data_IF_211386102408
#
_entry.id   IF_211386102408
#
_cell.length_a   1.000
_cell.length_b   1.000
_cell.length_c   1.000
_cell.angle_alpha   90.00
_cell.angle_beta   90.00
_cell.angle_gamma   90.00
#
_symmetry.space_group_name_H-M   'P 1'
#
loop_
_entity.id
_entity.type
_entity.pdbx_description
1 polymer ?
#
# COMPACT_ATOMS: atom_id res chain seq x y z
N UNK A 1 24.61 -0.32 11.86
CA UNK A 1 23.59 -1.03 12.18
C UNK A 1 24.29 -1.97 13.16
N UNK A 2 23.09 -2.24 14.70
CA UNK A 2 24.17 -2.62 15.49
C UNK A 2 23.72 -4.16 14.84
N UNK A 3 25.07 -5.39 15.30
CA UNK A 3 24.82 -6.89 15.27
C UNK A 3 23.67 -7.22 15.48
N UNK A 4 23.01 -6.71 16.83
CA UNK A 4 21.80 -7.33 17.79
C UNK A 4 20.89 -7.30 16.63
N UNK A 5 20.53 -5.91 15.91
CA UNK A 5 19.00 -5.84 15.17
C UNK A 5 19.26 -6.66 13.73
N UNK A 6 20.11 -6.88 13.19
CA UNK A 6 20.53 -8.17 12.10
C UNK A 6 20.17 -9.67 12.50
N UNK A 7 20.29 -9.57 13.89
CA UNK A 7 20.40 -11.12 14.07
C UNK A 7 18.75 -11.65 14.65
N UNK A 8 17.82 -10.08 15.58
CA UNK A 8 16.50 -10.16 15.43
C UNK A 8 15.90 -10.19 14.92
N UNK A 9 16.00 -9.37 13.91
CA UNK A 9 15.12 -9.60 12.42
C UNK A 9 15.50 -10.70 11.10
N UNK A 10 16.29 -11.40 11.33
CA UNK A 10 17.15 -12.57 10.75
C UNK A 10 16.33 -13.96 11.25
N UNK A 11 16.04 -13.61 12.68
CA UNK A 11 15.36 -14.91 13.95
C UNK A 11 13.80 -14.98 13.51
N UNK A 12 13.45 -13.49 13.22
CA UNK A 12 12.13 -13.28 13.51
C UNK A 12 11.42 -13.50 11.76
N UNK A 13 12.35 -13.58 10.89
CA UNK A 13 12.04 -13.88 9.77
C UNK A 13 12.10 -15.20 9.18
N UNK A 14 12.50 -16.61 9.61
CA UNK A 14 12.71 -17.50 9.87
C UNK A 14 11.47 -18.40 10.50
N UNK A 15 10.48 -17.45 11.07
CA UNK A 15 9.25 -17.61 11.18
C UNK A 15 8.35 -17.18 10.38
N UNK A 16 7.30 -18.11 9.60
CA UNK A 16 6.31 -17.95 8.21
C UNK A 16 5.52 -17.00 8.35
N UNK A 17 4.59 -16.97 9.75
CA UNK A 17 3.59 -16.18 9.94
C UNK A 17 4.43 -14.47 10.33
N UNK A 18 5.86 -14.47 10.75
CA UNK A 18 5.70 -13.38 10.65
C UNK A 18 6.62 -12.80 9.38
N UNK A 19 7.58 -13.55 8.37
CA UNK A 19 7.68 -13.15 7.47
C UNK A 19 6.72 -12.56 6.33
N UNK A 20 5.72 -13.64 6.20
CA UNK A 20 4.21 -13.20 5.58
C UNK A 20 3.74 -11.99 6.08
N UNK A 21 3.47 -11.80 7.12
CA UNK A 21 3.23 -10.16 8.12
C UNK A 21 3.98 -8.82 7.35
N UNK A 22 5.36 -9.46 7.61
CA UNK A 22 6.52 -8.30 7.35
C UNK A 22 6.43 -8.06 5.81
N UNK A 23 6.01 -9.37 4.52
CA UNK A 23 6.13 -8.88 3.14
C UNK A 23 4.68 -8.29 3.10
N UNK A 24 3.80 -8.56 3.86
CA UNK A 24 2.50 -8.00 3.29
C UNK A 24 2.05 -6.42 3.61
N UNK A 25 3.05 -6.06 4.87
CA UNK A 25 3.03 -4.91 5.69
C UNK A 25 3.93 -4.00 4.30
N UNK A 26 5.10 -4.36 4.47
CA UNK A 26 5.93 -3.76 3.25
C UNK A 26 5.19 -3.08 1.58
N UNK A 27 3.90 -4.50 1.38
CA UNK A 27 3.40 -4.33 0.60
C UNK A 27 2.28 -3.16 0.43
N UNK A 28 1.57 -2.88 1.81
CA UNK A 28 0.73 -1.79 2.28
C UNK A 28 1.28 -0.76 2.46
N UNK A 29 2.43 -0.47 3.08
CA UNK A 29 3.36 0.59 2.95
C UNK A 29 3.56 1.44 1.05
N UNK A 30 4.10 0.51 0.15
CA UNK A 30 4.22 0.89 -1.06
C UNK A 30 2.82 0.64 -1.80
N UNK A 31 1.46 0.54 -1.52
CA UNK A 31 0.25 0.84 -1.87
C UNK A 31 -0.16 1.59 -1.37
N UNK A 32 0.41 2.67 -0.37
CA UNK A 32 -0.71 3.43 0.44
C UNK A 32 0.22 5.15 0.87
N UNK A 33 1.10 4.39 1.49
CA UNK A 33 2.07 5.98 1.80
C UNK A 33 3.25 6.45 1.26
N UNK A 34 3.82 5.07 0.74
CA UNK A 34 4.55 5.54 -0.47
C UNK A 34 4.26 6.05 -1.97
N UNK A 35 2.83 6.24 -1.82
CA UNK A 35 2.64 6.06 -3.75
C UNK A 35 2.90 8.09 -3.70
N UNK A 36 3.09 8.34 -5.09
CA UNK A 36 3.63 9.41 -5.26
C UNK A 36 2.74 11.06 -4.91
N UNK A 37 1.36 10.46 -5.36
CA UNK A 37 0.72 11.80 -5.49
C UNK A 37 1.04 12.13 -3.42
N UNK A 38 0.87 11.43 -2.62
CA UNK A 38 0.66 11.53 -1.08
C UNK A 38 2.28 11.90 -1.13
N UNK A 39 3.38 10.99 -1.17
CA UNK A 39 4.78 11.72 -0.67
C UNK A 39 5.13 13.36 -1.41
N UNK A 40 4.10 13.58 -2.57
CA UNK A 40 4.15 14.82 -3.46
C UNK A 40 3.46 16.28 -2.24
N UNK A 41 2.10 15.73 -1.78
CA UNK A 41 1.24 16.41 -1.39
C UNK A 41 2.12 16.82 0.05
N UNK A 42 2.31 15.41 0.95
CA UNK A 42 3.47 16.16 2.37
C UNK A 42 4.67 16.64 2.22
N UNK A 43 5.14 16.34 0.84
CA UNK A 43 6.42 17.35 0.83
C UNK A 43 6.28 18.65 0.47
N UNK A 44 5.33 19.03 -0.47
CA UNK A 44 4.73 20.32 -0.65
C UNK A 44 4.22 20.95 0.42
N UNK A 45 3.77 20.47 1.51
CA UNK A 45 3.02 20.70 2.71
C UNK A 45 4.55 21.38 3.31
N UNK A 46 5.16 20.45 3.26
CA UNK A 46 6.54 20.58 4.59
C UNK A 46 7.09 21.77 3.69
N UNK A 47 7.45 21.51 2.39
CA UNK A 47 8.47 22.81 1.81
C UNK A 47 7.74 24.20 1.76
N UNK A 48 6.52 24.07 1.75
CA UNK A 48 5.33 25.61 2.47
C UNK A 48 6.08 26.24 3.20
N UNK A 49 6.03 25.14 4.28
CA UNK A 49 6.06 25.82 5.98
C UNK A 49 7.73 26.33 6.13
N UNK A 50 8.67 25.65 5.02
CA UNK A 50 10.22 26.28 5.33
C UNK A 50 10.28 27.27 4.21
N UNK A 51 9.72 27.70 2.90
CA UNK A 51 9.94 27.77 2.23
C UNK A 51 10.34 29.47 2.10
N UNK A 52 9.47 30.37 2.88
CA UNK A 52 9.39 31.64 3.25
C UNK A 52 10.88 31.90 4.35
N UNK A 53 11.41 30.81 5.04
CA UNK A 53 12.72 31.01 5.32
C UNK A 53 14.05 31.10 4.80
N UNK A 54 13.93 30.15 3.54
CA UNK A 54 14.70 30.11 3.06
C UNK A 54 15.92 30.57 2.08
N UNK A 55 15.50 31.52 1.87
CA UNK A 55 16.17 33.12 1.54
C UNK A 55 17.00 33.39 2.36
N UNK A 56 16.37 33.72 3.45
CA UNK A 56 17.41 34.18 4.66
C UNK A 56 18.38 32.92 4.91
N UNK A 57 18.38 31.54 4.56
CA UNK A 57 19.32 30.79 5.11
C UNK A 57 20.06 30.80 4.12
N UNK A 58 19.83 31.28 2.71
CA UNK A 58 20.90 30.98 1.63
C UNK A 58 22.10 32.26 1.93
N UNK A 59 21.48 33.52 2.71
CA UNK A 59 21.77 34.71 2.76
C UNK A 59 23.34 34.80 3.96
N UNK A 60 23.14 33.59 4.57
CA UNK A 60 23.63 33.25 5.41
C UNK A 60 24.99 31.67 4.84
N UNK A 61 24.27 31.26 4.10
CA UNK A 61 24.96 29.78 4.22
C UNK A 61 25.27 29.68 2.62
N UNK A 62 25.16 30.63 2.05
CA UNK A 62 25.04 30.20 0.47
C UNK A 62 24.13 28.99 -0.11
N UNK A 63 24.04 29.77 -1.34
CA UNK A 63 22.78 28.46 -2.40
C UNK A 63 21.64 29.84 -2.79
N UNK A 64 20.51 29.10 -3.63
CA UNK A 64 19.79 29.85 -4.18
C UNK A 64 18.24 28.88 -4.24
N UNK A 65 17.09 29.42 -4.42
CA UNK A 65 15.98 28.97 -4.50
C UNK A 65 15.74 27.57 -5.72
N UNK A 66 16.84 28.29 -6.28
CA UNK A 66 16.18 27.41 -8.16
C UNK A 66 16.75 25.87 -7.36
N UNK A 67 18.21 26.01 -7.23
CA UNK A 67 18.84 24.24 -6.76
C UNK A 67 17.94 24.23 -5.29
N UNK A 68 16.92 24.75 -4.72
CA UNK A 68 15.92 24.03 -3.26
C UNK A 68 14.75 23.33 -4.46
N UNK A 69 14.39 24.20 -4.98
CA UNK A 69 13.09 23.55 -6.29
C UNK A 69 13.50 22.58 -6.64
N UNK A 70 14.73 22.12 -7.65
CA UNK A 70 15.16 21.20 -8.15
C UNK A 70 15.45 20.13 -7.35
N UNK A 71 15.97 19.85 -6.32
CA UNK A 71 16.50 19.14 -5.20
C UNK A 71 15.24 18.51 -5.22
N UNK A 72 13.96 19.45 -4.63
CA UNK A 72 12.63 18.67 -4.36
C UNK A 72 12.31 18.07 -5.58
N UNK A 73 12.21 18.66 -6.13
CA UNK A 73 11.97 17.94 -7.51
C UNK A 73 12.69 16.41 -7.26
N UNK A 74 13.59 16.90 -7.35
CA UNK A 74 14.77 15.33 -8.18
C UNK A 74 14.45 14.56 -6.71
N UNK A 75 13.90 14.97 -5.33
CA UNK A 75 13.37 14.10 -4.06
C UNK A 75 12.34 12.84 -4.61
N UNK A 76 11.00 13.89 -5.54
CA UNK A 76 9.95 13.36 -5.79
C UNK A 76 9.89 12.56 -7.00
N UNK A 77 10.58 12.95 -8.11
CA UNK A 77 11.15 12.19 -9.10
C UNK A 77 11.87 10.98 -8.65
N UNK A 78 12.53 10.83 -7.32
CA UNK A 78 13.50 9.31 -6.94
C UNK A 78 12.57 8.73 -6.61
N UNK A 79 11.24 9.17 -5.35
CA UNK A 79 10.33 8.30 -4.85
C UNK A 79 9.78 7.43 -6.13
N UNK A 80 9.05 8.34 -6.88
CA UNK A 80 8.18 7.61 -8.38
C UNK A 80 9.00 6.63 -8.96
N UNK A 81 10.69 6.97 -8.88
CA UNK A 81 11.23 5.33 -9.41
C UNK A 81 11.32 4.44 -9.11
N UNK A 82 11.29 4.80 -7.60
CA UNK A 82 11.95 3.96 -6.40
C UNK A 82 10.91 3.11 -6.25
N UNK A 83 9.60 2.94 -6.37
CA UNK A 83 8.18 2.28 -6.27
C UNK A 83 8.31 0.62 -6.77
N UNK A 84 8.87 0.31 -8.09
CA UNK A 84 9.11 -0.79 -8.48
C UNK A 84 10.17 -1.27 -7.79
N UNK A 85 11.13 -0.79 -8.58
CA UNK A 85 12.45 -1.29 -7.21
C UNK A 85 12.66 -1.93 -6.04
N UNK A 86 11.75 -1.26 -5.37
CA UNK A 86 11.17 -1.60 -3.61
C UNK A 86 10.52 -2.75 -3.93
N UNK A 87 9.78 -3.17 -4.51
CA UNK A 87 8.87 -4.34 -4.88
C UNK A 87 9.82 -5.71 -5.29
N UNK A 88 10.03 -5.07 -6.48
CA UNK A 88 11.30 -6.45 -6.89
C UNK A 88 12.93 -6.51 -5.94
N UNK A 89 13.00 -5.76 -5.16
CA UNK A 89 13.85 -6.26 -3.87
C UNK A 89 13.37 -6.83 -2.63
N UNK A 90 11.99 -6.67 -2.36
CA UNK A 90 11.26 -7.70 -1.36
C UNK A 90 10.96 -9.02 -2.54
N UNK A 91 10.51 -8.79 -3.67
CA UNK A 91 10.29 -10.58 -4.70
C UNK A 91 11.66 -11.19 -4.55
N UNK A 92 13.00 -10.53 -4.64
CA UNK A 92 13.98 -11.17 -4.76
C UNK A 92 14.59 -11.52 -3.53
N UNK A 93 14.45 -11.13 -2.37
CA UNK A 93 15.12 -11.33 -0.82
C UNK A 93 14.34 -12.42 -0.70
N UNK A 94 12.87 -12.94 -0.72
CA UNK A 94 11.77 -14.01 -0.06
C UNK A 94 11.89 -14.70 -1.36
N UNK A 95 12.46 -14.90 -2.51
CA UNK A 95 12.31 -16.01 -3.82
C UNK A 95 10.36 -15.82 -3.70
N UNK A 96 10.39 -14.47 -3.93
CA UNK A 96 8.41 -14.57 -4.13
C UNK A 96 8.65 -15.10 -6.19
N UNK A 97 7.88 -15.79 -5.91
CA UNK A 97 7.50 -15.75 -7.90
C UNK A 97 6.63 -15.08 -8.67
N UNK A 98 7.00 -14.41 -8.57
CA UNK A 98 6.10 -12.96 -8.97
C UNK A 98 5.20 -12.00 -7.95
N UNK A 99 4.08 -10.80 -8.61
CA UNK A 99 3.05 -9.96 -8.05
C UNK A 99 1.92 -10.26 -8.63
N UNK A 100 1.01 -9.43 -8.04
CA UNK A 100 -0.13 -9.67 -8.77
C UNK A 100 -0.94 -8.52 -8.36
N UNK A 101 -1.58 -7.81 -8.80
CA UNK A 101 -3.30 -6.64 -8.80
C UNK A 101 -4.01 -7.01 -8.41
N UNK A 102 -4.83 -6.36 -7.48
CA UNK A 102 -5.78 -6.79 -6.49
C UNK A 102 -6.73 -5.34 -6.80
N UNK A 103 -7.70 -5.48 -7.48
CA UNK A 103 -8.86 -4.42 -7.25
C UNK A 103 -9.65 -4.19 -6.62
N UNK A 104 -10.37 -3.67 -5.79
CA UNK A 104 -11.07 -3.66 -4.40
C UNK A 104 -12.31 -2.55 -4.71
N UNK A 105 -13.40 -3.15 -4.16
CA UNK A 105 -14.90 -2.13 -5.00
C UNK A 105 -15.73 -2.47 -4.07
N UNK A 106 -17.04 -1.81 -3.92
CA UNK A 106 -17.84 -1.96 -2.88
C UNK A 106 -19.37 -1.67 -3.59
N UNK A 107 -19.85 -2.35 -3.29
CA UNK A 107 -21.54 -2.14 -3.73
C UNK A 107 -22.74 -2.22 -2.92
N UNK A 108 -23.51 -1.20 -2.91
CA UNK A 108 -23.60 0.05 -3.75
C UNK A 108 -22.50 0.86 -2.87
N UNK A 109 -22.23 2.05 -4.06
CA UNK A 109 -21.19 2.66 -2.93
C UNK A 109 -21.54 4.15 -1.80
N UNK A 110 -20.63 3.63 -0.92
CA UNK A 110 -21.13 4.16 0.56
C UNK A 110 -21.48 2.82 1.61
N UNK A 111 -22.28 1.55 0.89
CA UNK A 111 -22.51 0.51 1.83
C UNK A 111 -21.18 -0.40 2.93
N UNK A 112 -20.46 0.08 2.22
CA UNK A 112 -18.98 -0.46 3.49
C UNK A 112 -17.86 -0.35 3.18
N UNK A 113 -16.96 -1.17 3.40
CA UNK A 113 -15.60 -0.78 3.07
C UNK A 113 -14.57 -1.90 3.41
N UNK A 114 -13.90 -2.18 2.66
CA UNK A 114 -12.68 -3.32 2.60
C UNK A 114 -11.48 -3.17 3.24
N UNK A 115 -11.34 -4.01 4.42
CA UNK A 115 -9.72 -4.43 4.83
C UNK A 115 -9.13 -4.65 4.25
N UNK A 116 -7.72 -4.95 4.19
CA UNK A 116 -7.14 -5.80 3.30
C UNK A 116 -5.79 -5.96 3.77
N UNK A 117 -4.93 -7.14 4.32
CA UNK A 117 -4.41 -6.84 4.98
C UNK A 117 -3.80 -6.34 6.24
N UNK A 118 -3.15 -4.82 6.41
CA UNK A 118 -2.80 -4.10 7.54
C UNK A 118 -3.62 -2.88 7.47
N UNK A 119 -4.13 -2.45 5.91
CA UNK A 119 -4.73 -1.33 5.39
C UNK A 119 -6.31 -1.23 5.25
N UNK A 120 -6.91 -0.42 5.19
CA UNK A 120 -8.43 0.08 4.98
C UNK A 120 -8.38 0.84 4.12
N UNK A 121 -8.59 0.72 2.73
CA UNK A 121 -9.19 2.14 1.72
C UNK A 121 -9.68 3.26 2.02
N UNK A 122 -9.53 4.76 1.46
CA UNK A 122 -10.99 5.03 2.04
C UNK A 122 -12.13 5.10 0.57
N UNK A 123 -13.37 5.00 1.63
CA UNK A 123 -14.04 4.79 0.20
C UNK A 123 -14.36 6.00 -0.75
N UNK A 124 -13.74 6.69 -0.95
CA UNK A 124 -13.33 7.48 -2.01
C UNK A 124 -12.44 7.33 -2.95
N UNK A 125 -11.84 5.94 -2.25
CA UNK A 125 -10.76 5.96 -3.69
C UNK A 125 -11.09 4.24 -4.17
N UNK A 126 -12.32 4.17 -3.99
CA UNK A 126 -12.89 2.48 -5.23
C UNK A 126 -13.12 3.63 -5.80
N UNK A 127 -13.24 2.34 -7.21
CA UNK A 127 -12.18 0.93 -7.28
C UNK A 127 -11.05 1.41 -6.30
N UNK A 128 -10.15 0.79 -5.76
CA UNK A 128 -8.74 0.84 -5.17
C UNK A 128 -8.07 -0.30 -5.87
N UNK A 129 -7.09 0.02 -6.21
CA UNK A 129 -5.70 -0.99 -6.95
C UNK A 129 -4.41 -1.00 -5.78
N UNK A 130 -4.39 -2.22 -5.30
CA UNK A 130 -2.77 -2.75 -4.68
C UNK A 130 -2.25 -3.94 -5.03
N UNK A 131 -1.18 -4.05 -4.81
CA UNK A 131 0.10 -4.92 -5.93
C UNK A 131 0.47 -5.61 -4.59
N UNK A 132 0.34 -6.70 -4.73
CA UNK A 132 0.53 -7.67 -3.55
C UNK A 132 1.31 -8.82 -4.38
N UNK A 133 2.24 -9.48 -3.27
CA UNK A 133 3.10 -10.63 -3.82
C UNK A 133 2.20 -12.42 -4.09
N UNK A 134 3.01 -12.89 -4.80
CA UNK A 134 2.33 -14.40 -5.30
C UNK A 134 3.06 -15.30 -4.53
N UNK A 135 1.86 -16.22 -3.61
CA UNK A 135 2.18 -17.19 -2.78
C UNK A 135 2.40 -16.62 -1.43
N UNK A 136 2.22 -15.13 -0.71
CA UNK A 136 2.12 -14.60 0.64
C UNK A 136 0.56 -14.84 0.85
N UNK A 137 -0.45 -15.73 1.71
CA UNK A 137 -1.41 -15.20 2.11
C UNK A 137 -2.36 -14.02 2.67
N UNK A 138 -2.47 -13.22 1.59
CA UNK A 138 -3.53 -11.94 1.78
C UNK A 138 -4.85 -12.05 2.72
N UNK A 139 -5.31 -11.40 3.61
CA UNK A 139 -6.69 -11.33 4.18
C UNK A 139 -7.25 -10.65 3.87
N UNK A 140 -8.49 -10.53 3.35
CA UNK A 140 -9.34 -9.27 3.17
C UNK A 140 -10.65 -9.80 3.89
N UNK A 141 -11.16 -8.56 4.15
CA UNK A 141 -12.53 -8.86 5.22
C UNK A 141 -13.49 -7.46 4.67
N UNK A 142 -14.89 -7.97 4.18
CA UNK A 142 -15.71 -6.46 4.18
C UNK A 142 -16.44 -6.30 5.45
N UNK A 143 -16.58 -5.08 5.61
CA UNK A 143 -17.02 -4.10 7.00
C UNK A 143 -18.05 -3.28 6.04
N UNK A 144 -19.24 -3.90 6.78
CA UNK A 144 -20.93 -2.76 6.72
C UNK A 144 -20.93 -1.55 7.45
N UNK A 145 -21.04 -0.79 6.41
CA UNK A 145 -21.64 0.71 7.47
C UNK A 145 -22.90 0.13 8.07
N UNK A 146 -22.76 1.63 8.57
CA UNK A 146 -24.37 1.22 9.52
C UNK A 146 -25.74 1.48 8.71
N UNK A 147 -26.37 0.85 8.64
CA UNK A 147 -27.79 0.27 7.67
C UNK A 147 -27.34 -0.46 6.83
N UNK A 148 -26.40 -1.42 7.07
CA UNK A 148 -26.49 -2.32 5.80
C UNK A 148 -25.73 -3.50 6.30
N UNK A 149 -25.34 -4.50 5.66
CA UNK A 149 -25.02 -5.93 5.86
C UNK A 149 -24.34 -6.36 5.05
N UNK A 150 -22.98 -7.46 4.95
CA UNK A 150 -22.55 -7.91 3.78
C UNK A 150 -23.31 -8.95 3.14
N UNK A 151 -23.41 -9.08 1.78
CA UNK A 151 -24.03 -10.02 0.86
C UNK A 151 -23.08 -11.36 0.44
N UNK A 152 -22.19 -10.21 -0.09
CA UNK A 152 -21.71 -11.64 -1.21
C UNK A 152 -20.16 -11.13 -1.34
N UNK A 153 -19.10 -11.66 -2.23
CA UNK A 153 -18.54 -10.94 -3.10
C UNK A 153 -18.37 -11.36 -4.29
N UNK A 154 -18.76 -10.80 -5.54
CA UNK A 154 -18.45 -10.98 -6.66
C UNK A 154 -17.60 -12.20 -7.15
N UNK A 155 -18.23 -13.03 -8.26
CA UNK A 155 -17.43 -13.69 -9.18
C UNK A 155 -16.19 -13.25 -9.28
N UNK A 156 -14.56 -14.15 -9.51
CA UNK A 156 -13.75 -13.28 -9.90
C UNK A 156 -12.43 -14.60 -10.56
N UNK A 157 -11.56 -13.92 -10.83
CA UNK A 157 -10.53 -15.02 -10.92
C UNK A 157 -9.97 -16.37 -10.52
N UNK A 158 -10.40 -16.22 -9.22
CA UNK A 158 -10.28 -16.68 -8.24
C UNK A 158 -11.11 -18.38 -7.38
N UNK A 159 -12.54 -17.57 -7.68
CA UNK A 159 -13.69 -18.32 -6.95
C UNK A 159 -14.63 -17.65 -8.65
N UNK A 160 -15.41 -18.73 -8.79
CA UNK A 160 -16.40 -18.92 -10.42
C UNK A 160 -17.93 -18.74 -9.74
N UNK A 161 -18.42 -18.50 -8.08
CA UNK A 161 -19.52 -18.15 -7.71
C UNK A 161 -19.05 -17.17 -6.72
N UNK A 162 -20.64 -16.70 -6.43
CA UNK A 162 -20.53 -15.87 -5.51
C UNK A 162 -20.19 -16.31 -4.14
N UNK A 163 -19.26 -15.93 -2.70
CA UNK A 163 -18.62 -16.05 -2.29
C UNK A 163 -19.33 -15.49 -1.03
N UNK A 164 -19.69 -16.12 0.09
CA UNK A 164 -20.56 -15.32 1.10
C UNK A 164 -20.37 -15.51 2.35
N UNK A 165 -18.33 -15.79 2.81
CA UNK A 165 -17.19 -15.78 3.33
C UNK A 165 -17.21 -14.14 3.64
N UNK A 166 -17.98 -13.08 4.95
CA UNK A 166 -17.30 -11.89 5.06
C UNK A 166 -16.02 -11.92 5.43
N UNK A 167 -15.08 -12.87 5.52
CA UNK A 167 -13.54 -12.94 5.52
C UNK A 167 -12.91 -13.75 4.66
N UNK A 168 -12.00 -13.42 3.54
CA UNK A 168 -11.35 -14.29 2.81
C UNK A 168 -10.22 -14.21 3.15
N UNK A 169 -9.35 -15.38 3.42
CA UNK A 169 -7.88 -15.37 3.33
C UNK A 169 -7.40 -15.90 1.63
N UNK A 170 -6.62 -15.12 1.03
CA UNK A 170 -7.06 -15.83 -0.58
C UNK A 170 -4.82 -15.56 -0.22
N UNK A 171 -4.24 -16.80 -0.85
CA UNK A 171 -3.01 -17.05 -1.63
C UNK A 171 -3.16 -15.86 -2.80
N UNK A 172 -2.47 -15.14 -3.23
CA UNK A 172 -2.35 -14.41 -5.03
C UNK A 172 -1.57 -15.40 -5.37
N UNK A 173 -2.07 -15.84 -6.52
CA UNK A 173 -1.60 -16.26 -7.89
C UNK A 173 -2.00 -15.88 -9.16
N UNK A 174 -3.03 -14.84 -9.16
CA UNK A 174 -3.43 -14.33 -10.90
C UNK A 174 -3.50 -12.90 -10.05
N UNK A 175 -3.83 -11.69 -10.91
CA UNK A 175 -4.67 -11.01 -10.95
C UNK A 175 -6.34 -10.50 -10.61
N UNK A 176 -6.93 -10.16 -9.46
CA UNK A 176 -8.41 -10.17 -9.63
C UNK A 176 -9.52 -9.59 -8.90
N UNK A 177 -10.07 -9.08 -8.99
CA UNK A 177 -11.10 -7.78 -8.62
C UNK A 177 -11.94 -8.59 -7.68
N UNK A 178 -12.26 -7.79 -6.58
CA UNK A 178 -13.08 -7.49 -5.06
C UNK A 178 -13.66 -6.86 -4.81
N UNK A 179 -15.60 -7.37 -5.54
CA UNK A 179 -16.50 -6.76 -5.13
C UNK A 179 -17.25 -6.95 -4.00
N UNK A 180 -17.06 -6.43 -3.19
CA UNK A 180 -18.02 -6.66 -2.03
C UNK A 180 -19.71 -5.90 -2.12
N UNK A 181 -21.12 -6.71 -2.49
CA UNK A 181 -21.96 -6.40 -2.13
C UNK A 181 -22.64 -6.06 -0.74
N UNK A 182 -23.58 -5.28 -0.57
CA UNK A 182 -24.41 -4.91 0.65
C UNK A 182 -25.49 -5.03 0.04
N UNK A 183 -25.93 -5.36 1.39
CA UNK A 183 -27.68 -4.86 1.45
C UNK A 183 -27.96 -3.82 2.39
N UNK A 184 -28.98 -3.06 2.68
CA UNK A 184 -29.72 -2.16 3.44
C UNK A 184 -30.94 -2.64 4.13
#
# INVERSE_FOLDING_TARGET
PSIHMDVICSKLLQNIQFRNYFIDRYADLINTIWQQPRVVATGNSMTNEVAPWIPRHHTRWSGDMTTFNNTMTNMFNWNNNRIPGARNVVQSQFALTGQVTYTLDVQPAGAGRIHISTIEPSEVEYPWNGVYFKGVPVRITAVANPGYTFDHWSPNSLFASNNYSQDLNITPTVNAAFTAWFEG
#
